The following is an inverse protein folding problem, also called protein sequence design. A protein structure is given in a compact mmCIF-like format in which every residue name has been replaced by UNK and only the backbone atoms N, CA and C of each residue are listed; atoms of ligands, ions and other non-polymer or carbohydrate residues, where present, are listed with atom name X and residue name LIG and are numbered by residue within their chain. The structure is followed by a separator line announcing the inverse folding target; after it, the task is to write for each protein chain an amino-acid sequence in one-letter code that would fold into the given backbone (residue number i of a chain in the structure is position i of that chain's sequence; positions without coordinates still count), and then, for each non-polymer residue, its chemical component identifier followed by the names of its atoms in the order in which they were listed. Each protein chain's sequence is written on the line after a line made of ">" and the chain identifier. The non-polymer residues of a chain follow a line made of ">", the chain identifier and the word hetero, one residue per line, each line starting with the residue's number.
data_IF_552096180753
#
_entry.id   IF_552096180753
#
_cell.length_a   1.000
_cell.length_b   1.000
_cell.length_c   1.000
_cell.angle_alpha   90.00
_cell.angle_beta   90.00
_cell.angle_gamma   90.00
#
_symmetry.space_group_name_H-M   'P 1'
#
loop_
_entity.id
_entity.type
_entity.pdbx_description
1 polymer ?
#
# COMPACT_ATOMS: atom_id res chain seq x y z
N UNK A 1 12.26 65.39 63.95
CA UNK A 1 13.90 64.62 65.10
C UNK A 1 14.59 63.33 64.28
N UNK A 2 15.27 64.32 63.17
CA UNK A 2 16.71 63.79 62.96
C UNK A 2 16.93 62.20 63.68
N UNK A 3 17.94 62.24 62.46
CA UNK A 3 19.70 62.32 61.87
C UNK A 3 19.90 61.90 60.86
N UNK A 4 20.70 62.44 60.34
CA UNK A 4 21.91 62.42 59.13
C UNK A 4 22.76 61.17 59.97
N UNK A 5 23.56 60.34 59.19
CA UNK A 5 25.06 60.35 59.22
C UNK A 5 25.31 59.78 57.78
N UNK A 6 26.26 60.65 57.83
CA UNK A 6 26.99 60.66 56.15
C UNK A 6 28.35 59.48 56.73
N UNK A 7 29.06 58.89 55.56
CA UNK A 7 30.27 58.47 54.79
C UNK A 7 30.21 57.62 54.12
N UNK A 8 30.75 58.39 53.21
CA UNK A 8 32.21 57.82 52.56
C UNK A 8 32.66 56.16 51.74
N UNK A 9 32.50 56.33 50.64
CA UNK A 9 33.54 56.56 49.38
C UNK A 9 34.39 55.39 49.48
N UNK A 10 34.29 54.34 48.93
CA UNK A 10 35.45 53.83 48.15
C UNK A 10 35.26 53.11 46.66
N UNK A 11 35.55 54.16 45.50
CA UNK A 11 36.37 53.54 44.72
C UNK A 11 36.82 52.09 44.03
N UNK A 12 36.16 51.44 43.94
CA UNK A 12 36.66 49.77 43.41
C UNK A 12 36.70 50.11 41.98
N UNK A 13 38.21 49.87 41.07
CA UNK A 13 38.38 50.20 39.83
C UNK A 13 37.97 48.64 39.64
N UNK A 14 36.81 47.58 38.75
CA UNK A 14 36.94 46.60 38.57
C UNK A 14 37.51 46.53 36.92
N UNK A 15 38.52 45.84 36.71
CA UNK A 15 38.94 45.71 35.17
C UNK A 15 38.01 44.25 34.78
N UNK A 16 37.35 45.14 33.34
CA UNK A 16 36.94 44.36 32.41
C UNK A 16 37.82 43.16 31.93
N UNK A 17 37.75 42.19 32.55
CA UNK A 17 37.90 41.03 31.25
C UNK A 17 36.90 40.45 30.40
N UNK A 18 37.05 40.98 29.23
CA UNK A 18 36.14 40.26 28.11
C UNK A 18 36.72 39.26 27.85
N UNK A 19 35.72 38.21 28.23
CA UNK A 19 35.61 36.69 27.86
C UNK A 19 35.22 36.89 26.73
N UNK A 20 36.39 36.64 25.45
CA UNK A 20 35.60 36.07 23.95
C UNK A 20 34.98 34.61 24.14
N UNK A 21 33.88 34.59 24.34
CA UNK A 21 33.13 33.43 23.92
C UNK A 21 33.29 32.81 22.42
N UNK A 22 34.42 32.50 22.48
CA UNK A 22 34.56 31.72 21.02
C UNK A 22 33.56 30.42 21.13
N UNK A 23 32.43 30.62 19.87
CA UNK A 23 31.57 29.97 19.46
C UNK A 23 31.99 28.70 18.71
N UNK A 24 33.38 27.78 18.99
CA UNK A 24 33.35 26.72 18.38
C UNK A 24 31.92 25.88 17.91
N UNK A 25 31.44 26.26 16.51
CA UNK A 25 30.86 25.35 15.78
C UNK A 25 31.38 24.00 16.18
N UNK A 26 30.50 23.27 17.40
CA UNK A 26 30.56 21.82 16.65
C UNK A 26 30.27 21.00 15.47
N UNK A 27 31.32 20.27 14.87
CA UNK A 27 31.18 20.09 13.53
C UNK A 27 29.67 19.13 13.37
N UNK A 28 28.87 19.42 12.60
CA UNK A 28 27.52 18.66 12.29
C UNK A 28 28.13 17.43 12.35
N UNK A 29 27.76 16.38 13.38
CA UNK A 29 27.96 14.88 13.72
C UNK A 29 27.23 14.67 11.98
N UNK A 30 27.67 14.03 11.04
CA UNK A 30 26.93 13.27 10.08
C UNK A 30 26.35 12.47 10.69
N UNK A 31 24.80 12.73 9.89
CA UNK A 31 23.93 11.85 10.47
C UNK A 31 24.12 10.82 10.02
N UNK A 32 24.63 9.69 10.07
CA UNK A 32 24.74 8.27 9.56
C UNK A 32 23.32 7.99 9.15
N UNK A 33 23.60 7.46 7.71
CA UNK A 33 22.72 7.21 6.64
C UNK A 33 21.74 6.00 7.38
N UNK A 34 20.54 6.23 7.26
CA UNK A 34 19.56 4.95 8.08
C UNK A 34 19.80 3.51 6.90
N UNK A 35 20.72 2.67 7.42
CA UNK A 35 20.43 1.13 7.14
C UNK A 35 18.99 0.31 7.38
N UNK A 36 18.08 0.38 8.23
CA UNK A 36 17.32 -0.60 8.76
C UNK A 36 16.14 -0.40 7.99
N UNK A 37 15.52 -0.86 7.62
CA UNK A 37 14.32 -0.61 6.44
C UNK A 37 12.76 -1.49 7.11
N UNK A 38 11.49 -1.07 7.26
CA UNK A 38 10.93 -1.97 7.62
C UNK A 38 9.41 -1.73 6.34
N UNK A 39 9.26 -3.02 6.32
CA UNK A 39 8.15 -2.98 4.89
C UNK A 39 6.95 -3.97 5.57
N UNK A 40 5.83 -2.75 6.03
CA UNK A 40 4.15 -3.37 6.10
C UNK A 40 3.44 -4.53 4.96
N UNK A 41 3.11 -5.46 5.21
CA UNK A 41 2.26 -5.88 4.43
C UNK A 41 0.74 -6.79 5.09
N UNK A 42 0.13 -7.13 4.51
CA UNK A 42 -0.95 -7.54 4.85
C UNK A 42 -1.57 -9.10 3.60
N UNK A 43 -2.39 -10.01 4.30
CA UNK A 43 -2.33 -11.18 4.02
C UNK A 43 -3.55 -10.81 2.30
N UNK A 44 -3.03 -11.32 1.47
CA UNK A 44 -3.63 -11.18 0.12
C UNK A 44 -2.37 -11.69 -0.89
N UNK A 45 -3.21 -12.85 -1.85
CA UNK A 45 -2.40 -13.64 -2.53
C UNK A 45 -1.17 -12.96 -3.52
N UNK A 46 -1.18 -12.15 -4.30
CA UNK A 46 -0.42 -11.45 -4.66
C UNK A 46 0.65 -10.90 -4.10
N UNK A 47 0.67 -10.50 -2.57
CA UNK A 47 1.63 -10.46 -1.34
C UNK A 47 2.75 -11.42 -1.02
N UNK A 48 1.92 -12.39 -1.05
CA UNK A 48 3.15 -14.02 -0.20
C UNK A 48 4.09 -13.75 -0.84
N UNK A 49 4.52 -13.61 -2.06
CA UNK A 49 6.25 -13.38 -2.23
C UNK A 49 6.53 -12.33 -1.15
N UNK A 50 6.38 -11.73 -0.57
CA UNK A 50 7.09 -10.73 0.35
C UNK A 50 7.49 -12.15 1.49
N UNK A 51 6.63 -12.15 2.61
CA UNK A 51 7.06 -12.95 3.41
C UNK A 51 7.58 -14.26 3.12
N UNK A 52 7.09 -14.95 1.63
CA UNK A 52 8.44 -15.64 1.61
C UNK A 52 9.67 -15.57 0.83
N UNK A 53 9.98 -14.58 0.73
CA UNK A 53 11.12 -13.67 0.52
C UNK A 53 12.03 -13.78 1.67
N UNK A 54 11.61 -13.50 2.72
CA UNK A 54 12.01 -13.59 3.99
C UNK A 54 12.00 -14.62 4.35
N UNK A 55 11.35 -15.80 4.39
CA UNK A 55 11.06 -17.06 4.80
C UNK A 55 12.88 -17.45 4.66
N UNK A 56 12.65 -17.59 3.02
CA UNK A 56 13.84 -17.86 1.92
C UNK A 56 15.46 -17.50 2.14
N UNK A 57 15.70 -16.56 2.96
CA UNK A 57 16.52 -15.46 3.08
C UNK A 57 17.17 -14.70 1.36
N UNK A 58 15.62 -14.54 0.70
CA UNK A 58 15.55 -13.75 -0.62
C UNK A 58 15.82 -11.93 0.22
N UNK A 59 15.46 -11.74 1.07
CA UNK A 59 15.37 -10.78 1.37
C UNK A 59 16.88 -10.42 2.18
N UNK A 60 17.25 -10.81 2.88
CA UNK A 60 18.23 -10.91 3.52
C UNK A 60 19.47 -10.83 2.81
N UNK A 61 19.91 -12.16 1.38
CA UNK A 61 20.25 -11.86 0.32
C UNK A 61 20.36 -10.09 -0.51
N UNK A 62 19.64 -9.69 -0.77
CA UNK A 62 19.52 -8.38 -1.50
C UNK A 62 19.96 -7.13 -0.39
N UNK A 63 19.54 -7.61 0.82
CA UNK A 63 19.94 -6.31 2.13
C UNK A 63 21.54 -6.55 1.88
N UNK A 64 21.72 -7.25 2.10
CA UNK A 64 23.67 -7.55 2.48
C UNK A 64 23.81 -7.14 1.37
N UNK A 65 23.73 -7.26 -0.08
CA UNK A 65 24.53 -6.90 -1.30
C UNK A 65 24.14 -4.92 -1.32
N UNK A 66 23.56 -4.96 -0.69
CA UNK A 66 23.75 -3.22 -0.42
C UNK A 66 23.93 -2.71 0.83
N UNK A 67 24.30 -3.47 1.75
CA UNK A 67 24.96 -2.96 2.80
C UNK A 67 23.26 -2.56 3.94
N UNK A 68 22.33 -3.22 3.34
CA UNK A 68 20.84 -2.80 4.53
C UNK A 68 20.61 -3.73 5.57
N UNK A 69 19.36 -3.65 6.53
CA UNK A 69 18.89 -4.77 7.17
C UNK A 69 17.69 -4.40 6.85
N UNK A 70 16.62 -5.19 6.14
CA UNK A 70 15.07 -5.20 5.92
C UNK A 70 14.47 -6.25 6.55
N UNK A 71 13.02 -5.36 7.13
CA UNK A 71 12.28 -5.99 7.86
C UNK A 71 11.10 -6.54 7.23
N UNK A 72 10.39 -7.35 6.89
CA UNK A 72 9.19 -7.42 6.13
C UNK A 72 8.28 -7.74 7.21
N UNK A 73 6.90 -7.34 7.46
CA UNK A 73 6.24 -7.31 8.79
C UNK A 73 4.86 -7.58 8.61
N UNK A 74 4.47 -8.59 9.16
CA UNK A 74 3.16 -8.60 8.70
C UNK A 74 1.79 -7.94 9.59
N UNK A 75 0.81 -7.67 9.48
CA UNK A 75 -0.23 -6.98 9.75
C UNK A 75 -1.39 -7.59 9.65
N UNK A 76 -2.08 -7.96 10.36
CA UNK A 76 -3.52 -9.27 10.21
C UNK A 76 -4.48 -7.60 9.49
N UNK A 77 -5.17 -7.00 10.14
CA UNK A 77 -5.67 -6.15 9.36
C UNK A 77 -5.13 -4.72 8.54
N UNK A 78 -5.38 -5.01 7.31
CA UNK A 78 -4.86 -4.55 5.66
C UNK A 78 -4.99 -2.53 6.00
N UNK A 79 -6.03 -2.60 6.53
CA UNK A 79 -6.18 -1.20 6.51
C UNK A 79 -5.11 -0.24 7.71
N UNK A 80 -4.83 -1.46 8.73
CA UNK A 80 -4.39 -0.86 9.75
C UNK A 80 -2.69 -1.32 9.31
N UNK A 81 -2.52 -1.86 8.57
CA UNK A 81 -1.15 -1.90 7.74
C UNK A 81 -0.85 -0.47 6.88
N UNK A 82 -1.86 -0.02 6.25
CA UNK A 82 -1.05 1.13 5.63
C UNK A 82 -1.45 2.38 6.86
N UNK A 83 -2.32 2.53 7.84
CA UNK A 83 -2.28 3.28 8.92
C UNK A 83 -1.05 4.02 9.49
N UNK A 84 -0.41 2.17 9.82
CA UNK A 84 0.67 2.26 10.58
C UNK A 84 2.11 2.82 9.43
N UNK A 85 2.15 2.10 8.33
CA UNK A 85 2.67 3.02 7.24
C UNK A 85 2.83 4.52 7.91
N UNK A 86 1.07 5.15 6.93
CA UNK A 86 0.78 6.33 7.55
C UNK A 86 1.57 7.34 8.07
N UNK A 87 1.15 6.43 9.42
CA UNK A 87 2.16 7.48 10.92
C UNK A 87 4.05 7.10 11.09
N UNK A 88 4.38 6.91 9.74
CA UNK A 88 5.67 6.30 9.65
C UNK A 88 6.39 5.47 10.64
N UNK A 89 5.44 4.45 11.30
CA UNK A 89 5.88 2.83 11.34
C UNK A 89 6.69 2.12 11.00
N UNK A 90 5.99 2.31 9.40
CA UNK A 90 6.76 1.58 8.27
C UNK A 90 7.68 2.48 7.21
N UNK A 91 8.62 1.86 6.59
CA UNK A 91 8.96 3.15 5.65
C UNK A 91 8.46 2.88 4.45
N UNK A 92 7.96 1.91 4.16
CA UNK A 92 6.93 1.25 2.99
C UNK A 92 6.05 0.22 3.30
N UNK A 93 5.13 0.02 2.79
CA UNK A 93 3.69 -0.65 2.86
C UNK A 93 3.38 -1.38 1.26
N UNK A 94 2.76 -2.47 0.88
CA UNK A 94 2.14 -2.92 0.07
C UNK A 94 0.43 -2.50 0.23
N UNK A 95 0.14 -1.95 -0.57
CA UNK A 95 -1.34 -1.35 -0.46
C UNK A 95 -2.02 -1.33 -2.31
N UNK A 96 -3.11 -0.95 -2.26
CA UNK A 96 -3.51 -0.66 -3.21
C UNK A 96 -3.56 1.01 -4.17
N UNK A 97 -3.61 0.82 -5.22
CA UNK A 97 -3.38 1.92 -5.68
C UNK A 97 -4.95 3.23 -5.23
N UNK A 98 -6.02 2.47 -4.97
CA UNK A 98 -7.26 3.24 -4.36
C UNK A 98 -6.67 3.83 -2.90
N UNK A 99 -5.95 2.71 -1.98
CA UNK A 99 -5.77 2.96 -0.56
C UNK A 99 -4.77 4.01 -0.46
N UNK A 100 -3.20 3.63 -1.32
CA UNK A 100 -2.38 4.77 -1.42
C UNK A 100 -2.86 6.01 -1.32
N UNK A 101 -3.89 6.27 -2.97
CA UNK A 101 -4.43 7.54 -3.11
C UNK A 101 -5.10 8.44 -1.77
N UNK A 102 -5.54 7.32 -1.31
CA UNK A 102 -6.84 7.83 0.27
C UNK A 102 -6.61 8.08 1.50
N UNK A 103 -5.61 7.23 1.99
CA UNK A 103 -5.40 6.88 3.12
C UNK A 103 -3.65 7.91 3.46
N UNK A 104 -2.57 7.31 2.85
CA UNK A 104 -0.83 8.27 3.01
C UNK A 104 -1.33 9.29 2.20
N UNK A 105 -1.46 9.47 0.76
CA UNK A 105 -1.37 10.74 -0.18
C UNK A 105 -2.58 11.66 0.30
N UNK A 106 -3.74 11.07 0.80
CA UNK A 106 -4.85 11.98 1.29
C UNK A 106 -4.47 12.97 2.81
N UNK A 107 -3.77 11.51 3.53
CA UNK A 107 -3.15 12.31 4.89
C UNK A 107 -2.12 13.17 5.07
N UNK A 108 -1.41 13.39 3.93
CA UNK A 108 -0.42 14.30 3.29
C UNK A 108 1.46 13.64 3.59
N UNK A 109 0.68 11.93 3.38
CA UNK A 109 2.10 11.12 3.32
C UNK A 109 2.85 11.42 1.95
N UNK A 110 3.73 11.94 1.91
CA UNK A 110 4.48 11.98 0.25
C UNK A 110 4.88 10.49 -0.13
N UNK A 111 4.63 9.80 -1.13
CA UNK A 111 4.56 7.84 -0.75
C UNK A 111 5.01 8.17 -2.82
N UNK A 112 5.89 6.97 -2.87
CA UNK A 112 6.44 6.71 -4.01
C UNK A 112 5.96 5.16 -4.36
N UNK A 113 5.01 4.73 -4.99
CA UNK A 113 4.93 3.60 -5.60
C UNK A 113 6.16 3.30 -6.25
N UNK A 114 7.32 2.53 -5.79
CA UNK A 114 8.23 1.74 -6.76
C UNK A 114 8.27 0.79 -7.20
N UNK A 115 7.03 -0.30 -7.16
CA UNK A 115 6.93 -1.36 -7.55
C UNK A 115 5.19 -1.64 -7.60
N UNK A 116 5.02 -1.55 -9.37
CA UNK A 116 3.65 -1.98 -9.54
C UNK A 116 3.45 -3.41 -9.86
N UNK A 117 2.98 -4.47 -8.76
CA UNK A 117 2.96 -5.60 -8.58
C UNK A 117 2.15 -6.73 -9.20
N UNK A 118 1.02 -6.42 -9.32
CA UNK A 118 -0.13 -7.23 -10.13
C UNK A 118 -1.24 -6.24 -10.31
N UNK A 119 -2.22 -6.53 -10.70
CA UNK A 119 -3.86 -5.90 -11.05
C UNK A 119 -4.67 -7.55 -10.06
N UNK A 120 -5.61 -7.22 -10.06
CA UNK A 120 -6.76 -7.61 -9.94
C UNK A 120 -7.36 -8.05 -11.22
N UNK A 121 -7.46 -9.29 -11.23
CA UNK A 121 -8.39 -10.20 -12.42
C UNK A 121 -9.25 -11.53 -12.09
N UNK A 122 -10.22 -10.73 -11.00
CA UNK A 122 -11.44 -12.18 -10.32
C UNK A 122 -10.32 -12.29 -8.95
N UNK A 123 -9.95 -11.42 -8.51
CA UNK A 123 -9.23 -11.58 -7.49
C UNK A 123 -9.93 -10.98 -5.71
N UNK A 124 -10.86 -10.04 -6.29
CA UNK A 124 -11.77 -9.42 -5.62
C UNK A 124 -12.91 -9.99 -6.15
N UNK A 125 -14.19 -9.63 -5.26
CA UNK A 125 -15.43 -10.52 -5.73
C UNK A 125 -16.47 -10.21 -4.82
N UNK A 126 -17.66 -9.75 -5.17
CA UNK A 126 -18.90 -9.73 -4.65
C UNK A 126 -19.60 -11.01 -4.14
N UNK A 127 -20.23 -11.79 -3.47
CA UNK A 127 -20.66 -12.65 -3.34
C UNK A 127 -22.11 -12.29 -2.84
N UNK A 128 -22.86 -13.42 -2.97
CA UNK A 128 -24.68 -13.19 -2.59
C UNK A 128 -24.42 -14.74 -2.26
N UNK A 129 -25.48 -14.87 -1.09
CA UNK A 129 -26.33 -16.11 -1.12
C UNK A 129 -27.64 -16.13 -1.30
N UNK A 130 -28.33 -16.91 -1.88
CA UNK A 130 -29.47 -17.16 -2.18
C UNK A 130 -29.88 -16.68 -3.63
N UNK A 131 -28.88 -16.07 -4.14
CA UNK A 131 -29.14 -15.71 -5.41
C UNK A 131 -27.90 -15.23 -6.40
N UNK A 132 -27.99 -15.56 -7.75
CA UNK A 132 -27.20 -15.82 -8.57
C UNK A 132 -26.52 -14.66 -9.64
N UNK A 133 -27.73 -13.60 -9.33
CA UNK A 133 -27.46 -12.59 -10.21
C UNK A 133 -27.16 -11.15 -9.66
N UNK A 134 -26.29 -9.88 -10.25
CA UNK A 134 -25.70 -8.91 -9.28
C UNK A 134 -27.31 -7.96 -8.66
N UNK A 135 -28.10 -7.62 -9.41
CA UNK A 135 -28.90 -6.99 -9.66
C UNK A 135 -30.16 -7.67 -8.09
N UNK A 136 -29.71 -8.81 -7.22
CA UNK A 136 -30.54 -9.39 -6.00
C UNK A 136 -29.48 -8.72 -5.08
N UNK A 137 -28.51 -7.84 -4.85
CA UNK A 137 -27.83 -7.03 -4.41
C UNK A 137 -28.79 -5.91 -3.81
N UNK A 138 -29.90 -5.47 -4.62
CA UNK A 138 -30.82 -4.26 -4.17
C UNK A 138 -31.31 -4.63 -2.82
N UNK A 139 -31.24 -3.49 -1.90
CA UNK A 139 -31.78 -3.44 -0.69
C UNK A 139 -30.87 -4.35 0.64
N UNK A 140 -29.78 -5.43 -0.04
CA UNK A 140 -29.26 -5.69 1.03
C UNK A 140 -28.31 -4.78 1.90
N UNK A 141 -27.89 -5.52 3.16
CA UNK A 141 -26.78 -4.80 3.56
C UNK A 141 -25.63 -5.89 3.17
N UNK A 142 -24.78 -5.14 2.80
CA UNK A 142 -23.43 -5.71 2.05
C UNK A 142 -22.04 -5.38 3.23
N UNK A 143 -21.48 -6.44 3.22
CA UNK A 143 -20.45 -6.39 4.38
C UNK A 143 -18.62 -6.30 3.72
N UNK A 144 -18.11 -5.43 4.01
CA UNK A 144 -16.91 -5.27 3.23
C UNK A 144 -16.36 -4.49 4.31
N UNK A 145 -14.85 -4.10 3.45
CA UNK A 145 -14.02 -2.94 4.44
C UNK A 145 -14.68 -1.61 3.37
N UNK A 146 -15.19 -1.22 4.37
CA UNK A 146 -15.34 0.42 3.69
C UNK A 146 -14.48 1.37 3.68
N UNK A 147 -14.51 2.13 1.96
CA UNK A 147 -13.90 3.14 2.02
C UNK A 147 -12.52 2.48 1.38
N UNK A 148 -12.42 1.11 1.46
CA UNK A 148 -11.19 0.18 0.46
C UNK A 148 -11.65 0.22 -0.61
N UNK A 149 -10.87 -1.19 -1.50
CA UNK A 149 -10.68 -1.06 -2.55
C UNK A 149 -12.08 -2.01 -2.94
N UNK A 150 -12.37 -2.82 -2.16
CA UNK A 150 -13.63 -3.54 -1.96
C UNK A 150 -15.05 -2.64 -1.62
N UNK A 151 -14.96 -1.16 -1.52
CA UNK A 151 -16.02 -0.54 -1.50
C UNK A 151 -16.08 0.02 -2.92
N UNK A 152 -14.71 0.46 -3.55
CA UNK A 152 -14.18 0.67 -5.13
C UNK A 152 -15.26 0.04 -6.02
N UNK A 153 -14.65 -1.74 -5.91
CA UNK A 153 -15.41 -2.54 -6.66
C UNK A 153 -16.75 -2.62 -6.24
N UNK A 154 -17.53 -2.73 -5.29
CA UNK A 154 -18.87 -2.56 -4.79
C UNK A 154 -19.08 -1.27 -6.48
N UNK A 155 -18.78 -0.13 -6.02
CA UNK A 155 -19.25 0.91 -6.51
C UNK A 155 -19.00 0.94 -7.93
N UNK A 156 -18.41 0.24 -8.57
CA UNK A 156 -18.25 -0.33 -10.03
C UNK A 156 -18.97 -1.24 -10.62
N UNK A 157 -19.83 -2.14 -9.69
CA UNK A 157 -20.26 -3.17 -9.92
C UNK A 157 -21.88 -2.40 -10.06
N UNK A 158 -22.44 -1.62 -9.35
CA UNK A 158 -23.64 -0.72 -9.03
C UNK A 158 -23.48 0.14 -10.51
N UNK A 159 -22.75 0.66 -10.79
CA UNK A 159 -22.43 1.89 -11.62
C UNK A 159 -22.99 1.01 -13.04
N UNK A 160 -22.08 -0.09 -13.28
CA UNK A 160 -22.15 -0.97 -14.25
C UNK A 160 -23.84 -1.59 -14.65
N UNK A 161 -24.51 -1.76 -13.75
CA UNK A 161 -25.58 -2.47 -13.53
C UNK A 161 -26.73 -1.34 -13.48
N UNK A 162 -26.32 0.24 -13.43
CA UNK A 162 -27.13 1.45 -13.20
C UNK A 162 -27.53 1.69 -12.23
N UNK A 163 -27.30 0.72 -11.17
CA UNK A 163 -27.58 0.84 -9.99
C UNK A 163 -26.75 2.21 -9.13
N UNK A 164 -27.67 2.50 -8.25
CA UNK A 164 -27.26 3.71 -7.26
C UNK A 164 -26.31 3.18 -5.91
N UNK A 165 -24.84 3.79 -5.30
CA UNK A 165 -24.93 3.48 -3.36
C UNK A 165 -26.19 3.42 -2.68
N UNK A 166 -27.53 4.26 -3.05
CA UNK A 166 -28.09 4.13 -2.13
C UNK A 166 -29.33 3.09 -2.00
N UNK A 167 -29.23 2.45 -3.43
CA UNK A 167 -29.66 1.11 -3.53
C UNK A 167 -29.14 -0.03 -2.65
N UNK A 168 -28.49 0.16 -2.45
CA UNK A 168 -27.46 -0.68 -0.76
C UNK A 168 -27.72 -0.10 0.10
N UNK A 169 -26.66 -0.84 1.79
CA UNK A 169 -26.49 -0.31 2.70
C UNK A 169 -24.97 -1.24 3.15
N UNK A 170 -24.21 -0.65 3.19
CA UNK A 170 -22.53 -0.86 3.42
C UNK A 170 -22.62 -1.38 4.91
N UNK A 171 -21.70 -2.42 5.27
CA UNK A 171 -21.50 -2.95 6.71
C UNK A 171 -19.86 -2.42 7.15
N UNK A 172 -19.51 -1.76 7.34
CA UNK A 172 -17.86 -1.94 7.49
C UNK A 172 -17.59 -3.29 8.50
N UNK A 173 -16.60 -3.95 7.97
CA UNK A 173 -16.28 -5.35 8.03
C UNK A 173 -14.68 -5.47 7.85
N UNK A 174 -13.85 -5.47 8.80
CA UNK A 174 -12.20 -6.12 8.51
C UNK A 174 -12.27 -7.30 7.87
N UNK A 175 -11.23 -7.51 6.72
CA UNK A 175 -10.47 -8.75 6.22
C UNK A 175 -10.73 -9.86 6.79
N UNK A 176 -10.08 -9.01 8.26
CA UNK A 176 -9.83 -10.44 9.27
C UNK A 176 -11.20 -11.25 9.95
N UNK A 177 -11.77 -10.10 9.81
CA UNK A 177 -13.14 -11.02 9.89
C UNK A 177 -14.71 -11.23 9.38
N UNK A 178 -14.36 -10.94 7.99
CA UNK A 178 -15.02 -10.90 6.80
C UNK A 178 -15.68 -12.21 6.39
N UNK A 179 -14.49 -13.11 6.83
CA UNK A 179 -14.66 -15.03 6.76
C UNK A 179 -15.96 -15.40 8.00
N UNK A 180 -15.86 -14.86 8.92
CA UNK A 180 -16.52 -15.67 9.91
C UNK A 180 -18.04 -14.72 9.85
N UNK A 181 -18.03 -13.67 9.90
CA UNK A 181 -19.15 -12.89 9.51
C UNK A 181 -20.14 -13.25 8.45
N UNK A 182 -19.51 -13.56 7.04
CA UNK A 182 -19.89 -14.30 6.10
C UNK A 182 -20.75 -15.58 6.62
N UNK A 183 -20.16 -16.19 7.05
CA UNK A 183 -20.84 -17.47 8.03
C UNK A 183 -21.84 -17.30 8.81
N UNK A 184 -22.17 -16.01 9.08
CA UNK A 184 -23.32 -16.24 9.60
C UNK A 184 -24.77 -16.42 8.73
N UNK A 185 -25.92 -16.91 8.63
CA UNK A 185 -27.19 -16.77 8.08
C UNK A 185 -27.90 -15.46 7.31
N UNK A 186 -28.06 -14.45 8.29
CA UNK A 186 -28.21 -13.14 8.55
C UNK A 186 -27.61 -12.23 7.65
N UNK A 187 -26.13 -12.84 7.10
CA UNK A 187 -24.93 -12.05 6.27
C UNK A 187 -25.01 -12.72 5.14
N UNK A 188 -25.93 -11.92 3.77
CA UNK A 188 -26.01 -12.48 2.61
C UNK A 188 -25.57 -11.82 1.27
N UNK A 189 -24.89 -10.70 1.79
CA UNK A 189 -23.85 -10.30 0.96
C UNK A 189 -22.90 -10.20 1.48
N UNK A 190 -21.61 -10.22 0.65
CA UNK A 190 -20.39 -9.39 0.81
C UNK A 190 -19.38 -9.15 -0.15
N UNK A 191 -18.30 -8.17 -0.02
CA UNK A 191 -17.44 -8.30 -1.06
C UNK A 191 -15.86 -8.57 -0.16
N UNK A 192 -14.94 -8.96 -0.99
CA UNK A 192 -13.72 -9.88 -0.47
C UNK A 192 -12.85 -9.55 -1.26
N UNK A 193 -11.39 -10.19 -0.87
CA UNK A 193 -10.38 -10.59 -2.08
C UNK A 193 -9.36 -12.02 -1.15
N UNK A 194 -9.08 -12.58 -2.00
CA UNK A 194 -8.31 -14.06 -1.90
C UNK A 194 -7.32 -13.99 -0.73
N UNK A 195 -7.48 -14.12 0.32
CA UNK A 195 -7.56 -15.47 0.15
C UNK A 195 -9.23 -15.98 0.66
N UNK A 196 -9.59 -14.91 1.15
CA UNK A 196 -11.06 -14.91 2.22
C UNK A 196 -12.02 -15.14 1.23
N UNK A 197 -12.38 -14.39 0.02
CA UNK A 197 -12.80 -14.23 -0.80
C UNK A 197 -13.28 -16.41 -1.33
N UNK A 198 -12.14 -16.86 -1.77
CA UNK A 198 -12.05 -18.23 -1.80
C UNK A 198 -12.57 -19.12 -0.46
N UNK A 199 -12.40 -18.48 0.41
CA UNK A 199 -12.99 -19.44 1.64
C UNK A 199 -14.56 -19.09 1.94
N UNK A 200 -15.13 -18.11 1.18
CA UNK A 200 -16.22 -17.59 1.47
C UNK A 200 -17.13 -18.61 0.18
N UNK A 201 -16.35 -18.63 -0.78
CA UNK A 201 -17.37 -19.05 -1.70
C UNK A 201 -17.32 -20.28 -1.73
N UNK A 202 -16.41 -21.28 -0.99
CA UNK A 202 -17.09 -22.77 -0.39
C UNK A 202 -18.01 -22.69 0.62
N UNK A 203 -18.48 -21.50 0.86
CA UNK A 203 -19.73 -21.59 1.68
C UNK A 203 -21.17 -21.94 1.27
N UNK A 204 -22.06 -22.42 2.06
CA UNK A 204 -23.52 -23.25 1.69
C UNK A 204 -23.96 -21.61 1.23
N UNK A 205 -24.69 -22.34 -0.43
CA UNK A 205 -25.70 -20.76 -1.19
C UNK A 205 -25.04 -19.69 -1.63
N UNK A 206 -23.35 -19.66 -1.03
CA UNK A 206 -22.50 -18.76 -1.92
C UNK A 206 -22.48 -18.59 -3.46
N UNK A 207 -22.37 -17.48 -4.25
CA UNK A 207 -22.47 -17.19 -5.49
C UNK A 207 -21.82 -15.74 -5.59
N UNK A 208 -20.92 -15.84 -6.23
CA UNK A 208 -20.30 -14.97 -6.99
C UNK A 208 -21.24 -14.10 -8.22
N UNK A 209 -21.47 -12.99 -8.01
CA UNK A 209 -21.92 -12.19 -8.61
C UNK A 209 -21.01 -11.47 -9.76
N UNK A 210 -20.30 -10.82 -9.17
CA UNK A 210 -18.99 -9.72 -10.17
C UNK A 210 -17.72 -9.84 -9.18
N UNK A 211 -17.14 -9.62 -10.04
CA UNK A 211 -15.71 -9.55 -9.69
C UNK A 211 -14.25 -8.54 -10.29
N UNK A 212 -13.17 -8.88 -9.99
CA UNK A 212 -12.71 -7.65 -10.75
C UNK A 212 -11.98 -7.85 -12.42
N UNK A 213 -12.58 -9.05 -12.66
CA UNK A 213 -11.92 -9.27 -14.25
C UNK A 213 -12.90 -8.26 -14.83
N UNK A 214 -14.33 -8.22 -14.68
CA UNK A 214 -14.97 -6.89 -15.15
C UNK A 214 -14.47 -5.86 -15.22
N UNK A 215 -13.77 -5.36 -14.98
CA UNK A 215 -12.58 -4.13 -14.72
C UNK A 215 -11.43 -3.76 -14.57
N UNK A 216 -10.69 -5.21 -15.61
CA UNK A 216 -9.55 -4.74 -15.83
C UNK A 216 -8.91 -4.09 -15.87
N UNK A 217 -7.71 -4.03 -14.66
CA UNK A 217 -6.76 -3.25 -14.76
C UNK A 217 -7.01 -1.55 -14.04
N UNK A 218 -8.29 -2.08 -13.65
CA UNK A 218 -8.62 -0.77 -12.09
C UNK A 218 -7.53 -0.48 -10.81
N UNK A 219 -7.94 -2.38 -10.48
CA UNK A 219 -7.41 -2.49 -9.01
C UNK A 219 -5.82 -2.98 -9.07
N UNK A 220 -5.41 -1.95 -8.66
CA UNK A 220 -3.83 -2.31 -8.98
C UNK A 220 -2.87 -2.64 -7.81
N UNK A 221 -2.16 -3.55 -7.48
CA UNK A 221 -1.25 -3.51 -6.28
C UNK A 221 0.37 -3.31 -6.23
N UNK A 222 0.33 -2.48 -5.22
CA UNK A 222 1.54 -1.29 -5.34
C UNK A 222 2.35 -2.11 -4.14
N UNK A 223 4.54 -1.59 -4.20
CA UNK A 223 4.92 -1.35 -2.94
C UNK A 223 4.72 0.19 -3.16
N UNK A 224 4.61 0.93 -2.18
CA UNK A 224 4.93 2.41 -1.69
C UNK A 224 5.78 2.23 -0.48
N UNK A 225 7.24 3.16 -0.73
CA UNK A 225 7.65 3.95 0.17
C UNK A 225 7.94 5.33 0.84
N UNK A 226 8.18 5.97 1.82
CA UNK A 226 8.01 7.47 2.01
C UNK A 226 9.18 7.78 0.91
N UNK A 227 8.85 8.54 0.37
CA UNK A 227 9.24 9.93 -0.83
C UNK A 227 10.71 10.46 -0.48
N UNK A 228 10.98 10.62 1.07
CA UNK A 228 12.30 11.48 1.40
C UNK A 228 13.48 10.13 1.73
N UNK A 229 12.47 8.87 2.11
CA UNK A 229 13.42 7.98 2.42
C UNK A 229 14.13 7.19 0.88
N UNK A 230 13.25 6.86 0.19
CA UNK A 230 13.33 6.51 -0.83
C UNK A 230 14.64 7.05 -1.45
N UNK A 231 14.55 8.43 -1.90
CA UNK A 231 15.30 9.23 -1.90
C UNK A 231 16.71 9.08 -1.33
N UNK A 232 16.60 9.22 -0.22
CA UNK A 232 17.97 9.17 0.28
C UNK A 232 18.83 7.77 0.40
N UNK A 233 17.99 6.98 0.30
CA UNK A 233 18.29 5.59 -0.04
C UNK A 233 17.79 4.81 -1.14
N UNK A 234 18.61 5.29 -2.39
CA UNK A 234 17.75 4.38 -3.20
C UNK A 234 18.72 2.77 -3.70
N UNK A 235 19.42 2.59 -2.65
CA UNK A 235 19.87 1.14 -2.67
C UNK A 235 18.50 0.52 -2.03
N UNK A 236 18.34 0.84 -1.06
CA UNK A 236 16.70 0.58 -0.39
C UNK A 236 15.70 0.03 -1.79
N UNK A 237 15.47 0.94 -2.64
CA UNK A 237 14.57 0.80 -3.94
C UNK A 237 14.90 -0.24 -4.92
N UNK A 238 15.90 -0.75 -4.66
CA UNK A 238 16.87 -1.19 -5.77
C UNK A 238 17.27 -3.15 -5.43
N UNK A 239 17.03 -3.06 -3.73
CA UNK A 239 16.81 -3.96 -2.72
C UNK A 239 15.68 -4.74 -2.91
N UNK A 240 14.70 -3.85 -2.92
CA UNK A 240 13.09 -4.08 -2.76
C UNK A 240 12.49 -4.80 -4.36
N UNK A 241 13.02 -4.24 -5.28
CA UNK A 241 13.20 -4.37 -6.63
C UNK A 241 13.48 -6.11 -7.00
N UNK A 242 14.56 -6.39 -6.42
CA UNK A 242 15.22 -7.37 -6.39
C UNK A 242 14.99 -8.40 -5.51
N UNK A 243 14.35 -8.18 -4.59
CA UNK A 243 13.99 -9.49 -3.37
C UNK A 243 12.40 -9.70 -4.60
N UNK A 244 11.70 -8.44 -4.83
CA UNK A 244 10.59 -8.57 -5.65
C UNK A 244 10.65 -9.67 -7.02
N UNK A 245 11.36 -9.37 -7.71
CA UNK A 245 11.33 -9.88 -9.07
C UNK A 245 12.59 -11.51 -8.50
N UNK A 246 13.40 -11.43 -8.17
CA UNK A 246 13.39 -12.95 -7.62
C UNK A 246 12.71 -13.69 -7.19
N UNK A 247 12.27 -13.16 -6.57
CA UNK A 247 10.77 -14.09 -6.10
C UNK A 247 9.58 -14.47 -6.84
N UNK A 248 9.34 -13.82 -7.54
CA UNK A 248 8.38 -13.80 -8.83
C UNK A 248 8.70 -15.12 -9.80
N UNK A 249 9.92 -14.72 -10.05
CA UNK A 249 10.73 -15.55 -11.29
C UNK A 249 11.16 -17.36 -10.40
N UNK A 250 11.18 -17.23 -9.56
CA UNK A 250 11.15 -18.50 -8.93
C UNK A 250 9.73 -18.99 -8.59
N UNK A 251 8.89 -18.45 -8.57
CA UNK A 251 7.28 -18.33 -8.34
C UNK A 251 6.71 -18.96 -9.80
N UNK A 252 7.00 -18.47 -10.67
CA UNK A 252 6.86 -19.12 -12.40
C UNK A 252 7.44 -20.20 -12.33
N UNK A 253 8.42 -20.63 -12.15
CA UNK A 253 8.52 -22.21 -12.02
C UNK A 253 7.53 -22.67 -12.09
N UNK A 254 8.48 -24.01 -13.14
CA UNK A 254 7.01 -25.62 -13.30
C UNK A 254 7.86 -26.66 -12.38
N UNK A 255 9.12 -26.46 -12.09
CA UNK A 255 9.90 -27.34 -11.65
C UNK A 255 9.43 -27.66 -9.92
N UNK A 256 10.07 -28.60 -9.60
CA UNK A 256 9.96 -28.96 -8.21
C UNK A 256 10.26 -27.98 -6.89
N UNK A 257 11.69 -26.60 -7.49
CA UNK A 257 11.46 -25.85 -6.52
C UNK A 257 10.72 -24.58 -6.46
N UNK A 258 9.61 -24.01 -7.79
CA UNK A 258 8.53 -23.11 -7.99
C UNK A 258 7.39 -23.79 -7.45
N UNK A 259 7.32 -25.38 -7.26
CA UNK A 259 6.54 -26.15 -6.76
C UNK A 259 6.43 -25.49 -5.14
N UNK A 260 7.49 -26.21 -4.59
CA UNK A 260 8.03 -25.88 -3.38
C UNK A 260 7.58 -24.32 -2.58
N UNK A 261 8.16 -23.06 -3.42
CA UNK A 261 7.89 -21.85 -3.72
C UNK A 261 6.50 -21.82 -3.38
N UNK A 262 5.32 -21.63 -4.08
CA UNK A 262 3.98 -21.49 -4.43
C UNK A 262 3.45 -22.91 -3.27
N UNK A 263 3.80 -23.55 -2.29
CA UNK A 263 3.20 -24.41 -1.56
C UNK A 263 4.07 -23.86 -0.41
N UNK A 264 4.93 -23.21 -0.35
CA UNK A 264 5.23 -22.59 0.90
C UNK A 264 4.56 -21.05 1.45
N UNK A 265 4.01 -20.12 0.29
CA UNK A 265 3.43 -19.70 -0.03
C UNK A 265 1.83 -19.92 0.17
N UNK A 266 1.66 -20.56 -0.34
CA UNK A 266 0.34 -21.17 0.33
C UNK A 266 -0.08 -21.78 1.59
N UNK A 267 0.96 -22.18 2.40
CA UNK A 267 1.08 -22.28 4.00
C UNK A 267 1.01 -20.94 4.65
N UNK A 268 1.42 -20.31 4.32
CA UNK A 268 1.51 -18.91 4.36
C UNK A 268 0.44 -17.96 4.45
N UNK A 269 -0.40 -18.51 3.90
CA UNK A 269 -1.52 -17.69 3.49
C UNK A 269 -3.07 -18.13 4.21
N UNK A 270 -2.53 -19.54 4.87
CA UNK A 270 -3.40 -20.86 5.08
C UNK A 270 -4.31 -21.39 4.03
N UNK A 271 -3.56 -21.35 3.10
CA UNK A 271 -4.50 -21.83 1.59
C UNK A 271 -3.85 -23.34 1.55
N UNK A 272 -4.50 -24.20 0.92
CA UNK A 272 -3.86 -25.18 0.46
C UNK A 272 -3.25 -24.87 -1.14
N UNK A 273 -2.09 -25.84 -1.37
CA UNK A 273 -1.48 -25.45 -2.51
C UNK A 273 -2.30 -25.60 -3.60
N UNK A 274 -2.95 -25.99 -3.76
CA UNK A 274 -4.24 -25.86 -5.18
C UNK A 274 -4.98 -24.52 -5.01
N UNK A 275 -5.18 -24.47 -3.94
CA UNK A 275 -6.15 -23.24 -3.77
C UNK A 275 -5.36 -22.18 -3.85
N UNK A 276 -3.90 -21.71 -3.34
CA UNK A 276 -3.31 -20.72 -3.80
C UNK A 276 -3.04 -20.94 -5.23
N UNK A 277 -2.80 -21.82 -5.70
CA UNK A 277 -2.11 -21.91 -7.46
C UNK A 277 -3.66 -21.23 -8.31
N UNK A 278 -5.03 -22.07 -7.63
CA UNK A 278 -6.11 -21.00 -8.63
C UNK A 278 -6.23 -20.14 -8.19
N UNK A 279 -5.59 -19.18 -7.14
CA UNK A 279 -5.63 -17.73 -6.55
C UNK A 279 -4.75 -16.93 -7.55
N UNK A 280 -3.84 -17.66 -7.43
CA UNK A 280 -3.06 -16.99 -8.57
C UNK A 280 -3.24 -16.66 -10.24
N UNK A 281 -4.28 -17.80 -10.46
CA UNK A 281 -4.89 -17.52 -11.64
C UNK A 281 -5.95 -16.19 -11.98
N UNK A 282 -6.31 -15.35 -10.95
CA UNK A 282 -7.63 -14.45 -11.06
C UNK A 282 -6.20 -12.97 -10.62
N UNK A 283 -5.30 -13.05 -10.35
CA UNK A 283 -4.12 -12.47 -10.27
C UNK A 283 -3.18 -11.82 -11.69
N UNK A 284 -2.95 -11.01 -12.23
CA UNK A 284 -2.20 -10.88 -13.48
C UNK A 284 -1.01 -10.15 -12.65
N UNK A 285 -0.29 -11.16 -12.38
CA UNK A 285 1.59 -10.88 -11.80
C UNK A 285 2.36 -9.75 -13.16
N UNK A 286 3.11 -8.87 -12.54
CA UNK A 286 3.61 -8.33 -13.48
C UNK A 286 4.91 -9.16 -13.30
N UNK A 287 5.49 -10.51 -13.04
CA UNK A 287 6.26 -10.79 -12.73
C UNK A 287 7.78 -11.13 -13.60
N UNK A 288 7.14 -10.21 -15.05
CA UNK A 288 8.74 -9.43 -16.07
C UNK A 288 8.36 -8.17 -15.94
N UNK A 289 9.83 -7.69 -15.00
CA UNK A 289 9.55 -5.94 -15.10
C UNK A 289 9.61 -5.35 -16.25
N UNK A 290 9.51 -5.32 -17.27
CA UNK A 290 9.59 -4.55 -18.46
C UNK A 290 7.80 -4.38 -18.89
N UNK A 291 6.97 -5.64 -18.03
CA UNK A 291 5.63 -5.36 -18.03
C UNK A 291 5.40 -4.62 -17.54
N UNK A 292 5.76 -4.83 -15.97
CA UNK A 292 5.70 -3.39 -14.98
C UNK A 292 5.72 -2.20 -15.07
N UNK A 293 7.00 -1.80 -16.24
CA UNK A 293 7.42 -0.67 -16.80
C UNK A 293 6.35 -0.28 -17.39
N UNK A 294 5.90 -0.83 -18.21
CA UNK A 294 5.31 -0.69 -19.79
C UNK A 294 3.95 -0.22 -18.92
N UNK A 295 3.31 -1.08 -17.76
CA UNK A 295 2.04 -0.73 -17.64
C UNK A 295 2.06 0.71 -16.51
N UNK A 296 3.20 1.14 -15.96
CA UNK A 296 3.31 1.97 -15.01
C UNK A 296 3.63 3.14 -16.06
N UNK A 297 4.08 3.16 -17.15
CA UNK A 297 4.19 4.26 -18.17
C UNK A 297 3.25 5.15 -19.12
N UNK A 298 2.23 3.62 -19.30
CA UNK A 298 1.24 3.58 -20.15
C UNK A 298 -0.10 4.95 -19.71
N UNK A 299 -0.50 5.70 -21.20
CA UNK A 299 -1.43 6.27 -20.70
C UNK A 299 -2.91 5.87 -19.84
N UNK A 300 -3.05 4.39 -19.82
CA UNK A 300 -4.12 4.06 -19.19
C UNK A 300 -3.83 3.97 -17.67
N UNK A 301 -2.97 3.91 -16.94
CA UNK A 301 -2.41 4.18 -15.47
C UNK A 301 -3.17 5.22 -15.13
N UNK A 302 -3.00 6.65 -15.94
CA UNK A 302 -3.49 8.14 -15.52
C UNK A 302 -4.74 7.98 -16.13
N UNK A 303 -5.57 7.14 -16.10
CA UNK A 303 -7.03 7.18 -16.86
C UNK A 303 -7.41 6.43 -15.89
N UNK A 304 -6.67 5.45 -14.82
CA UNK A 304 -7.16 4.57 -13.62
C UNK A 304 -7.59 5.45 -12.95
N UNK A 305 -6.56 6.09 -12.48
CA UNK A 305 -5.71 7.18 -11.45
C UNK A 305 -7.18 8.26 -11.68
N UNK A 306 -7.41 8.57 -12.33
CA UNK A 306 -8.58 9.31 -12.82
C UNK A 306 -9.79 9.18 -12.19
N UNK A 307 -10.08 7.78 -12.57
CA UNK A 307 -11.45 7.33 -11.91
C UNK A 307 -11.73 6.95 -11.03
N UNK A 308 -10.29 6.46 -9.79
CA UNK A 308 -10.54 5.95 -8.90
C UNK A 308 -10.19 7.04 -7.71
N UNK A 309 -9.82 8.72 -8.70
CA UNK A 309 -9.49 9.83 -7.72
C UNK A 309 -11.23 10.60 -8.06
N UNK A 310 -11.29 10.39 -8.81
CA UNK A 310 -13.04 11.09 -8.56
C UNK A 310 -13.82 10.52 -8.18
N UNK A 311 -13.97 8.55 -7.78
CA UNK A 311 -14.33 7.95 -6.74
C UNK A 311 -14.54 8.41 -5.53
N UNK A 312 -13.30 8.58 -5.26
CA UNK A 312 -12.78 8.77 -3.73
C UNK A 312 -13.37 10.10 -3.79
N UNK A 313 -13.20 10.84 -4.14
CA UNK A 313 -13.54 12.51 -4.15
C UNK A 313 -14.78 12.57 -3.78
N UNK A 314 -15.79 11.88 -4.39
CA UNK A 314 -17.63 11.37 -5.02
C UNK A 314 -17.95 10.66 -3.06
N UNK A 315 -17.19 10.08 -3.17
CA UNK A 315 -17.58 9.07 -0.99
C UNK A 315 -16.75 9.81 -0.51
N UNK A 316 -16.60 11.30 0.00
CA UNK A 316 -15.94 12.14 1.02
C UNK A 316 -14.35 11.51 1.13
N UNK A 317 -13.66 10.51 0.97
CA UNK A 317 -12.27 9.99 0.66
C UNK A 317 -11.17 10.67 1.27
N UNK A 318 -10.89 12.36 0.86
CA UNK A 318 -10.46 13.71 0.69
C UNK A 318 -11.01 14.01 1.49
N UNK A 319 -10.89 13.75 3.00
CA UNK A 319 -11.23 14.40 4.39
C UNK A 319 -11.13 15.83 3.83
N UNK A 320 -12.31 16.89 4.17
CA UNK A 320 -12.43 17.97 3.93
C UNK A 320 -11.85 18.63 2.81
N UNK A 321 -11.50 18.15 1.63
CA UNK A 321 -10.88 18.63 0.36
C UNK A 321 -11.94 19.17 -0.76
N UNK A 322 -11.78 20.67 -1.23
CA UNK A 322 -12.95 21.33 -1.85
C UNK A 322 -13.29 20.44 -3.50
N UNK A 323 -12.02 19.98 -4.10
CA UNK A 323 -11.83 19.12 -5.41
C UNK A 323 -11.48 18.21 -5.06
N UNK A 324 -11.54 17.27 -6.51
CA UNK A 324 -11.00 16.13 -6.45
C UNK A 324 -9.56 16.38 -6.40
N UNK A 325 -8.94 17.72 -7.24
CA UNK A 325 -7.46 17.79 -7.50
C UNK A 325 -6.87 18.13 -5.99
N UNK A 326 -7.46 18.09 -4.98
CA UNK A 326 -6.11 18.44 -3.86
C UNK A 326 -5.41 17.58 -3.06
N UNK A 327 -5.44 16.21 -4.24
CA UNK A 327 -4.40 15.37 -4.02
C UNK A 327 -3.49 15.42 -5.35
N UNK A 328 -2.26 15.88 -5.51
CA UNK A 328 -1.29 15.21 -6.89
C UNK A 328 -1.05 14.23 -6.53
N UNK A 329 -0.86 13.79 -7.94
CA UNK A 329 -0.34 12.42 -8.30
C UNK A 329 0.51 12.37 -9.37
N UNK A 330 2.04 12.11 -9.12
CA UNK A 330 2.93 12.36 -10.56
C UNK A 330 2.97 11.12 -11.12
N UNK A 331 3.33 10.64 -12.06
CA UNK A 331 3.63 9.65 -13.43
C UNK A 331 4.62 9.78 -14.19
N UNK A 332 5.41 8.72 -14.57
CA UNK A 332 6.58 8.49 -15.68
C UNK A 332 6.18 10.03 -16.58
N UNK A 333 7.66 10.04 -17.10
CA UNK A 333 7.11 11.29 -18.24
C UNK A 333 7.02 12.70 -17.61
N UNK A 334 6.77 12.68 -16.51
CA UNK A 334 6.59 14.42 -15.85
C UNK A 334 5.15 15.01 -15.94
N UNK A 335 4.15 13.69 -16.24
CA UNK A 335 2.72 14.17 -16.19
C UNK A 335 2.33 14.14 -14.60
N UNK A 336 0.99 14.64 -14.30
CA UNK A 336 0.74 15.60 -13.22
C UNK A 336 -0.73 14.88 -12.99
N UNK A 337 -1.30 14.47 -12.05
CA UNK A 337 -2.89 14.57 -11.99
C UNK A 337 -3.35 15.38 -10.92
N UNK A 338 -4.46 16.00 -10.69
CA UNK A 338 -4.45 16.95 -9.49
C UNK A 338 -3.19 17.89 -9.29
N UNK A 339 -3.58 18.54 -8.00
CA UNK A 339 -2.56 19.87 -7.36
C UNK A 339 -0.85 19.74 -7.87
N UNK A 340 -0.49 19.78 -8.80
CA UNK A 340 1.11 19.96 -9.02
C UNK A 340 1.79 20.36 -8.13
N UNK A 341 1.31 21.75 -7.19
CA UNK A 341 2.26 21.64 -5.47
C UNK A 341 2.04 21.33 -4.75
N UNK A 342 1.36 20.23 -4.83
CA UNK A 342 0.69 18.94 -3.89
C UNK A 342 0.98 17.92 -3.84
N UNK A 343 1.75 17.57 -4.49
CA UNK A 343 2.26 16.01 -5.15
C UNK A 343 2.55 14.94 -3.59
N UNK A 344 1.66 14.22 -3.43
CA UNK A 344 1.70 13.31 -2.31
C UNK A 344 1.62 11.31 -2.89
N UNK A 345 1.48 11.69 -4.03
CA UNK A 345 1.41 10.37 -4.59
C UNK A 345 2.33 10.16 -6.12
N UNK A 346 3.23 9.26 -5.98
CA UNK A 346 4.24 9.26 -7.38
C UNK A 346 4.22 7.63 -7.72
N UNK A 347 4.25 7.74 -9.16
CA UNK A 347 4.46 6.54 -9.57
C UNK A 347 5.83 6.65 -10.71
N UNK A 348 7.00 5.81 -9.38
CA UNK A 348 8.37 5.27 -10.03
C UNK A 348 8.20 4.39 -10.42
N UNK A 349 9.07 4.22 -11.62
CA UNK A 349 9.44 2.87 -12.68
C UNK A 349 11.25 2.75 -12.74
N UNK A 350 11.65 3.53 -12.04
CA UNK A 350 12.87 3.90 -12.09
C UNK A 350 13.64 2.10 -11.52
N UNK A 351 13.20 1.60 -10.53
CA UNK A 351 13.41 0.53 -9.91
C UNK A 351 12.93 -0.76 -10.83
N UNK A 352 11.79 -0.50 -11.46
CA UNK A 352 11.43 -1.65 -11.96
C UNK A 352 12.38 -1.58 -13.30
N UNK A 353 12.48 -0.81 -14.32
CA UNK A 353 13.54 -0.30 -15.32
C UNK A 353 14.75 -0.68 -15.06
N UNK A 354 15.30 -0.72 -13.90
CA UNK A 354 16.95 -1.23 -13.42
C UNK A 354 16.68 -2.76 -13.43
N UNK A 355 15.60 -3.07 -12.90
CA UNK A 355 15.33 -4.81 -12.95
C UNK A 355 15.46 -5.52 -14.49
N UNK A 356 14.27 -4.40 -15.25
CA UNK A 356 14.22 -4.98 -16.58
C UNK A 356 15.70 -4.83 -17.08
N UNK A 357 16.53 -4.03 -17.44
CA UNK A 357 18.22 -4.01 -17.58
C UNK A 357 18.94 -4.42 -16.97
N UNK A 358 18.96 -5.56 -15.79
CA UNK A 358 19.49 -6.37 -15.36
C UNK A 358 20.49 -5.46 -14.57
N UNK A 359 20.24 -4.10 -13.75
CA UNK A 359 21.40 -3.07 -12.73
C UNK A 359 20.93 -3.10 -11.63
N UNK A 360 20.23 -4.00 -11.04
CA UNK A 360 20.13 -4.23 -9.80
C UNK A 360 21.59 -4.96 -9.00
#
# INVERSE_FOLDING_TARGET
>A
MTRLFRKAGTMVLIAGALLIASCSKQPDEAVKPKTEFTIGWSIYAGWMPWPYAQQAGIVKKWADKYGLKINIVQVNDYVESVNQYTAGKFDGVTVTNMDALTIPAAGGKDSSAIIVGDYSNGNDGILLKGADQFAAIKGRQVYLVELSVSHYLLARALEKAGMKPTDIKTVNTSDADIVGAFGSPDVTAAVAWNPQLSVMKGQAGAKEVFNSSQIPGEILDLLVVDTATIKANPNLGKALAGIWYETLALMKRQDAQGKEARAAMAKLSGATPADFDRQLTTTYLYSDPKAAVAATTAPALVKTMTQVRDFSFSHGLFKGAASADAVGMAFPGGKTLGDPGHVTLRFDDSFMSMAADGKL
#
